data_IF_836724699103
#
_entry.id   IF_836724699103
#
_cell.length_a   1.000
_cell.length_b   1.000
_cell.length_c   1.000
_cell.angle_alpha   90.00
_cell.angle_beta   90.00
_cell.angle_gamma   90.00
#
_symmetry.space_group_name_H-M   'P 1'
#
loop_
_entity.id
_entity.type
_entity.pdbx_description
1 polymer ?
#
# COMPACT_ATOMS: atom_id res chain seq x y z
N UNK A 1 -13.97 31.81 2.60
CA UNK A 1 -13.15 30.67 2.56
C UNK A 1 -13.12 29.31 2.99
N UNK A 2 -13.90 28.29 2.40
CA UNK A 2 -13.99 26.76 2.95
C UNK A 2 -12.84 26.13 1.74
N UNK A 3 -12.27 25.64 2.46
CA UNK A 3 -11.13 24.23 2.17
C UNK A 3 -11.09 23.89 0.55
N UNK A 4 -10.06 24.15 0.22
CA UNK A 4 -9.37 23.01 -1.28
C UNK A 4 -8.50 22.09 -0.84
N UNK A 5 -8.39 22.04 0.52
CA UNK A 5 -7.68 20.74 0.63
C UNK A 5 -8.04 19.66 0.34
N UNK A 6 -9.22 18.83 0.73
CA UNK A 6 -9.31 17.48 0.46
C UNK A 6 -9.15 17.48 -1.15
N UNK A 7 -9.80 18.10 -2.22
CA UNK A 7 -9.28 17.73 -3.63
C UNK A 7 -7.65 16.50 -3.91
N UNK A 8 -7.37 17.66 -3.51
CA UNK A 8 -5.82 17.60 -3.52
C UNK A 8 -5.14 16.23 -2.85
N UNK A 9 -5.27 15.68 -1.95
CA UNK A 9 -5.57 15.03 -1.35
C UNK A 9 -5.70 13.54 -1.94
N UNK A 10 -6.80 13.50 -1.80
CA UNK A 10 -7.80 12.41 -3.02
C UNK A 10 -6.95 12.12 -4.17
N UNK A 11 -6.66 12.95 -5.18
CA UNK A 11 -5.39 13.24 -6.27
C UNK A 11 -4.99 12.53 -6.49
N UNK A 12 -3.73 12.79 -5.17
CA UNK A 12 -2.86 12.42 -4.58
C UNK A 12 -2.34 10.87 -4.76
N UNK A 13 -3.54 10.64 -3.72
CA UNK A 13 -3.79 9.06 -3.59
C UNK A 13 -4.55 8.16 -4.83
N UNK A 14 -5.20 8.16 -5.77
CA UNK A 14 -5.76 7.73 -6.74
C UNK A 14 -4.52 7.58 -7.54
N UNK A 15 -3.43 8.47 -7.68
CA UNK A 15 -2.75 8.72 -8.97
C UNK A 15 -1.62 7.18 -8.82
N UNK A 16 -1.18 7.62 -6.98
CA UNK A 16 0.15 6.81 -6.47
C UNK A 16 -0.88 5.00 -6.23
N UNK A 17 -1.66 4.96 -6.39
CA UNK A 17 -2.14 3.75 -5.46
C UNK A 17 -2.70 2.50 -6.29
N UNK A 18 -2.67 3.25 -8.02
CA UNK A 18 -3.43 2.35 -8.38
C UNK A 18 -3.07 0.85 -8.26
N UNK A 19 -1.91 0.07 -8.44
CA UNK A 19 -1.03 -0.71 -8.36
C UNK A 19 -1.77 -1.56 -6.95
N UNK A 20 -2.46 -0.90 -5.88
CA UNK A 20 -2.86 -1.68 -4.93
C UNK A 20 -4.56 -1.80 -4.87
N UNK A 21 -5.47 -1.08 -5.55
CA UNK A 21 -6.47 -1.10 -6.26
C UNK A 21 -6.71 -2.22 -7.27
N UNK A 22 -5.94 -2.47 -7.84
CA UNK A 22 -5.90 -3.74 -8.98
C UNK A 22 -5.79 -4.76 -8.60
N UNK A 23 -5.21 -5.58 -6.89
CA UNK A 23 -4.89 -5.84 -6.21
C UNK A 23 -5.99 -6.24 -5.27
N UNK A 24 -6.94 -5.17 -5.45
CA UNK A 24 -8.23 -5.45 -4.48
C UNK A 24 -7.63 -5.15 -2.78
N UNK A 25 -6.97 -4.20 -3.01
CA UNK A 25 -6.63 -3.98 -0.96
C UNK A 25 -7.55 -1.93 -1.41
N UNK A 26 -7.90 -2.38 0.47
CA UNK A 26 -8.48 -1.71 0.95
C UNK A 26 -7.93 -0.32 0.91
N UNK A 27 -8.81 0.84 1.22
CA UNK A 27 -8.56 2.74 1.37
C UNK A 27 -7.17 2.68 2.36
N UNK A 28 -8.29 2.26 3.60
CA UNK A 28 -6.63 2.10 4.40
C UNK A 28 -5.95 1.71 3.95
N UNK A 29 -5.32 0.47 3.81
CA UNK A 29 -4.30 -0.50 3.44
C UNK A 29 -3.36 0.34 2.27
N UNK A 30 -3.99 1.25 1.65
CA UNK A 30 -3.50 1.61 0.17
C UNK A 30 -3.03 2.92 0.92
N UNK A 31 -3.60 3.80 1.38
CA UNK A 31 -2.92 4.88 1.76
C UNK A 31 -1.89 4.81 2.77
N UNK A 32 -1.95 3.90 3.58
CA UNK A 32 -0.50 3.29 4.59
C UNK A 32 0.61 2.64 4.29
N UNK A 33 0.41 2.26 2.46
CA UNK A 33 1.46 2.27 1.74
C UNK A 33 1.91 3.49 0.88
N UNK A 34 1.05 4.24 0.00
CA UNK A 34 1.29 5.44 -0.60
C UNK A 34 2.27 6.34 0.77
N UNK A 35 1.91 6.62 1.81
CA UNK A 35 2.65 7.25 3.10
C UNK A 35 4.01 6.49 3.31
N UNK A 36 3.90 5.70 3.19
CA UNK A 36 5.47 5.14 3.32
C UNK A 36 6.16 4.96 2.58
N UNK A 37 5.85 5.44 1.35
CA UNK A 37 6.70 5.55 -0.32
C UNK A 37 6.62 4.13 -1.07
N UNK A 38 5.37 3.25 -0.43
CA UNK A 38 5.12 1.91 -1.38
C UNK A 38 4.27 2.28 -2.17
N UNK A 39 4.61 2.17 -3.88
CA UNK A 39 3.43 2.46 -5.00
C UNK A 39 3.84 1.28 -5.48
N UNK A 40 4.27 0.19 -5.47
CA UNK A 40 3.95 -1.21 -6.10
C UNK A 40 4.64 -2.09 -5.30
N UNK A 41 4.89 -3.49 -6.14
CA UNK A 41 4.97 -4.56 -5.49
C UNK A 41 6.28 -4.79 -4.84
N UNK A 42 7.82 -3.88 -5.78
CA UNK A 42 8.87 -4.21 -6.16
C UNK A 42 9.40 -2.85 -5.04
N UNK A 43 8.37 -2.07 -4.60
CA UNK A 43 8.68 -1.58 -3.07
C UNK A 43 8.98 -2.13 -1.79
N UNK A 44 7.77 -3.09 -1.72
CA UNK A 44 7.90 -3.90 -0.86
C UNK A 44 9.12 -4.67 -0.37
N UNK A 45 10.12 -5.16 -1.32
CA UNK A 45 11.41 -5.60 -0.81
C UNK A 45 12.44 -4.84 0.09
N UNK A 46 11.78 -3.55 0.41
CA UNK A 46 12.53 -2.14 1.38
C UNK A 46 12.06 -2.75 2.41
N UNK A 47 10.88 -3.14 2.35
CA UNK A 47 10.25 -4.11 4.19
C UNK A 47 10.21 -4.90 4.40
N UNK A 48 10.27 -5.18 5.59
CA UNK A 48 9.92 -6.83 6.16
C UNK A 48 8.33 -7.34 6.04
N UNK A 49 8.19 -7.84 6.49
CA UNK A 49 6.82 -8.77 6.47
C UNK A 49 6.39 -7.77 8.06
N UNK A 50 7.03 -8.05 9.12
CA UNK A 50 6.90 -7.31 10.11
C UNK A 50 6.65 -6.33 10.09
N UNK A 51 7.26 -5.25 9.85
CA UNK A 51 6.90 -3.56 9.11
C UNK A 51 5.46 -3.14 8.65
N UNK A 52 5.27 -4.53 7.95
CA UNK A 52 4.18 -4.10 7.02
C UNK A 52 3.14 -4.63 8.01
N UNK A 53 3.45 -5.50 8.61
CA UNK A 53 2.07 -5.59 9.49
C UNK A 53 1.77 -4.26 11.18
N UNK A 54 2.59 -4.00 11.08
CA UNK A 54 2.63 -2.51 12.16
C UNK A 54 1.91 -1.49 11.28
N UNK A 55 2.14 -1.00 9.91
CA UNK A 55 1.47 -0.32 9.33
C UNK A 55 0.27 0.23 9.82
N UNK A 56 -0.08 1.33 9.89
CA UNK A 56 -1.51 1.94 10.61
C UNK A 56 -2.41 2.09 9.54
N UNK A 57 -3.58 0.91 9.73
CA UNK A 57 -4.85 0.85 8.65
C UNK A 57 -3.94 -0.53 7.49
N UNK A 58 -3.48 -1.26 7.61
CA UNK A 58 -2.90 -2.63 7.69
C UNK A 58 -3.66 -3.62 8.44
N UNK A 59 -4.74 -4.13 7.48
CA UNK A 59 -5.59 -5.34 8.38
C UNK A 59 -4.51 -6.69 7.68
N UNK A 60 -5.40 -7.69 8.28
CA UNK A 60 -4.87 -9.44 8.14
C UNK A 60 -4.78 -9.48 6.64
N UNK A 61 -6.12 -9.37 6.10
CA UNK A 61 -6.57 -9.53 4.86
C UNK A 61 -5.61 -8.90 3.73
N UNK A 62 -5.18 -7.66 3.86
CA UNK A 62 -4.19 -6.74 3.38
C UNK A 62 -2.84 -7.44 3.51
N UNK A 63 -2.22 -7.81 4.48
CA UNK A 63 -0.51 -8.50 4.74
C UNK A 63 -1.04 -10.09 3.75
N UNK A 64 -2.22 -10.46 3.59
CA UNK A 64 -2.34 -11.90 3.14
C UNK A 64 -2.08 -11.56 1.51
N UNK A 65 -3.29 -10.69 1.00
CA UNK A 65 -2.90 -10.10 -0.06
C UNK A 65 -1.55 -10.22 -0.63
N UNK A 66 -0.98 -8.61 -0.12
CA UNK A 66 0.50 -8.72 -0.31
C UNK A 66 1.49 -9.84 -0.48
N UNK A 67 1.36 -10.93 0.44
CA UNK A 67 1.74 -12.02 0.40
C UNK A 67 2.11 -12.77 -0.46
N UNK A 68 0.38 -13.12 -1.36
CA UNK A 68 -0.02 -13.73 -2.25
C UNK A 68 0.66 -13.07 -3.63
N UNK A 69 0.40 -12.00 -3.78
CA UNK A 69 1.15 -10.67 -4.98
C UNK A 69 2.52 -10.90 -4.79
N UNK A 70 3.43 -10.56 -3.71
CA UNK A 70 4.58 -10.91 -3.68
C UNK A 70 5.67 -12.69 -4.58
N UNK A 71 4.76 -13.64 -3.78
CA UNK A 71 4.91 -14.89 -4.42
C UNK A 71 4.73 -15.14 -6.07
N UNK A 72 3.50 -14.79 -6.29
CA UNK A 72 2.81 -14.55 -7.53
C UNK A 72 4.24 -13.71 -8.38
N UNK A 73 4.75 -13.12 -8.17
CA UNK A 73 5.88 -11.77 -8.67
C UNK A 73 7.36 -12.70 -8.56
N UNK A 74 7.29 -13.31 -7.50
CA UNK A 74 8.63 -14.20 -7.69
C UNK A 74 9.49 -13.28 -6.44
N UNK A 75 8.81 -12.46 -5.71
CA UNK A 75 9.65 -11.36 -5.08
C UNK A 75 9.47 -11.53 -3.24
N UNK A 76 10.52 -11.45 -2.77
CA UNK A 76 10.77 -11.58 -1.34
C UNK A 76 10.32 -10.13 -0.42
N UNK A 77 10.13 -10.24 0.68
CA UNK A 77 10.39 -9.28 1.64
C UNK A 77 12.06 -9.12 1.91
N UNK A 78 12.02 -7.82 2.46
CA UNK A 78 13.56 -7.77 3.66
C UNK A 78 13.31 -8.70 4.77
N UNK A 79 14.78 -9.81 4.49
CA UNK A 79 15.07 -10.18 5.83
C UNK A 79 14.77 -9.10 7.00
#
# INVERSE_FOLDING_TARGET
>A
MASSNNTSELERYESLDQAWKEIGLSAPARRALVDEGLFELSDLRKYSLAALKELHGMGPNAVRTLVTEMKRADLTFRK
#
